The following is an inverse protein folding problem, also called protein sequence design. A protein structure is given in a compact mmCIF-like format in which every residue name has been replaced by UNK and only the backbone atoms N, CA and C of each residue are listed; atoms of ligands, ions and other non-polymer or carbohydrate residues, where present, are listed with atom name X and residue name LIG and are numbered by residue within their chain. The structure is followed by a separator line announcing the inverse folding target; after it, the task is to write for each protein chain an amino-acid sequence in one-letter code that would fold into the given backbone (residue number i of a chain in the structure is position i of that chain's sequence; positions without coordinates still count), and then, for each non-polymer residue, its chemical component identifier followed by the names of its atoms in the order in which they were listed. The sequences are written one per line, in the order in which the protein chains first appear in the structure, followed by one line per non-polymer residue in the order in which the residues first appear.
data_IF_794157288100
#
_entry.id   IF_794157288100
#
_cell.length_a   1.000
_cell.length_b   1.000
_cell.length_c   1.000
_cell.angle_alpha   90.00
_cell.angle_beta   90.00
_cell.angle_gamma   90.00
#
_symmetry.space_group_name_H-M   'P 1'
#
loop_
_entity.id
_entity.type
_entity.pdbx_description
1 polymer ?
#
# COMPACT_ATOMS: atom_id res chain seq x y z
N UNK A 1 -65.88 -27.07 -61.03
CA UNK A 1 -64.58 -26.22 -61.42
C UNK A 1 -64.31 -25.48 -59.92
N UNK A 2 -63.12 -25.82 -59.36
CA UNK A 2 -62.43 -24.96 -58.14
C UNK A 2 -61.31 -24.99 -58.68
N UNK A 3 -61.10 -23.70 -58.27
CA UNK A 3 -60.03 -22.82 -58.39
C UNK A 3 -58.87 -22.86 -56.82
N UNK A 4 -57.92 -22.89 -57.11
CA UNK A 4 -56.92 -23.11 -55.63
C UNK A 4 -56.63 -21.78 -55.82
N UNK A 5 -56.86 -21.31 -54.39
CA UNK A 5 -56.31 -20.37 -53.26
C UNK A 5 -55.08 -20.16 -53.71
N UNK A 6 -54.47 -19.25 -54.07
CA UNK A 6 -53.15 -18.66 -54.16
C UNK A 6 -52.51 -18.46 -53.16
N UNK A 7 -51.94 -18.34 -51.49
CA UNK A 7 -50.81 -18.06 -50.65
C UNK A 7 -50.12 -17.38 -50.63
N UNK A 8 -49.44 -15.78 -50.41
CA UNK A 8 -48.35 -15.19 -50.95
C UNK A 8 -47.42 -15.85 -50.13
N UNK A 9 -45.84 -15.94 -50.44
CA UNK A 9 -44.87 -16.14 -49.61
C UNK A 9 -44.09 -15.37 -48.92
N UNK A 10 -44.93 -14.39 -48.25
CA UNK A 10 -44.60 -12.99 -47.26
C UNK A 10 -44.80 -14.00 -45.98
N UNK A 11 -45.32 -14.97 -45.63
CA UNK A 11 -45.67 -15.02 -44.42
C UNK A 11 -44.48 -16.17 -43.69
N UNK A 12 -43.92 -16.74 -44.51
CA UNK A 12 -43.23 -17.84 -44.27
C UNK A 12 -41.58 -17.24 -43.61
N UNK A 13 -41.10 -16.32 -44.22
CA UNK A 13 -39.96 -15.29 -44.34
C UNK A 13 -40.04 -14.63 -42.75
N UNK A 14 -41.67 -14.12 -42.62
CA UNK A 14 -41.66 -13.14 -41.30
C UNK A 14 -41.04 -14.56 -39.79
N UNK A 15 -42.07 -15.39 -39.93
CA UNK A 15 -41.69 -16.24 -39.04
C UNK A 15 -40.03 -16.87 -38.64
N UNK A 16 -39.36 -17.18 -40.15
CA UNK A 16 -38.48 -17.62 -39.77
C UNK A 16 -37.57 -16.33 -39.21
N UNK A 17 -37.86 -15.01 -39.72
CA UNK A 17 -36.74 -13.74 -38.93
C UNK A 17 -36.80 -13.60 -37.65
N UNK A 18 -38.25 -14.14 -37.23
CA UNK A 18 -38.45 -13.80 -35.64
C UNK A 18 -38.10 -15.11 -35.20
N UNK A 19 -37.90 -15.61 -35.44
CA UNK A 19 -37.32 -17.26 -34.30
C UNK A 19 -35.99 -17.11 -34.70
N UNK A 20 -35.02 -15.92 -35.71
CA UNK A 20 -33.63 -15.73 -35.79
C UNK A 20 -33.22 -15.07 -34.21
N UNK A 21 -34.08 -13.84 -34.30
CA UNK A 21 -34.06 -13.19 -33.30
C UNK A 21 -34.36 -13.47 -32.14
N UNK A 22 -34.89 -14.24 -32.26
CA UNK A 22 -35.01 -14.92 -30.75
C UNK A 22 -34.12 -15.77 -30.18
N UNK A 23 -33.69 -16.49 -31.22
CA UNK A 23 -32.38 -17.07 -30.94
C UNK A 23 -30.79 -16.38 -30.67
N UNK A 24 -30.85 -15.15 -31.19
CA UNK A 24 -30.22 -14.03 -31.25
C UNK A 24 -30.25 -13.88 -29.54
N UNK A 25 -31.62 -13.70 -29.28
CA UNK A 25 -31.68 -12.83 -28.08
C UNK A 25 -31.37 -14.05 -26.57
N UNK A 26 -31.55 -15.44 -26.91
CA UNK A 26 -31.36 -16.38 -25.75
C UNK A 26 -29.45 -16.48 -25.60
N UNK A 27 -28.55 -16.13 -26.77
CA UNK A 27 -27.48 -16.27 -26.75
C UNK A 27 -26.93 -15.23 -26.10
N UNK A 28 -27.58 -14.14 -25.81
CA UNK A 28 -26.96 -13.33 -24.61
C UNK A 28 -27.07 -13.55 -23.18
N UNK A 29 -27.93 -14.71 -22.73
CA UNK A 29 -28.48 -15.17 -21.69
C UNK A 29 -27.51 -16.22 -21.11
N UNK A 30 -26.67 -16.65 -21.79
CA UNK A 30 -25.87 -17.33 -20.92
C UNK A 30 -24.87 -16.78 -20.29
N UNK A 31 -25.58 -16.46 -18.69
CA UNK A 31 -25.07 -16.38 -17.89
C UNK A 31 -23.77 -17.67 -17.68
N UNK A 32 -22.27 -17.27 -17.95
CA UNK A 32 -21.50 -18.32 -17.58
C UNK A 32 -22.04 -18.32 -16.56
N UNK A 33 -21.57 -19.22 -15.71
CA UNK A 33 -22.04 -19.80 -14.45
C UNK A 33 -20.69 -19.61 -13.80
N UNK A 34 -20.87 -18.21 -12.52
CA UNK A 34 -19.61 -17.58 -12.03
C UNK A 34 -19.71 -18.74 -10.99
N UNK A 35 -18.73 -19.64 -11.64
CA UNK A 35 -18.79 -20.62 -10.34
C UNK A 35 -18.71 -20.24 -8.99
N UNK A 36 -19.59 -20.64 -7.66
CA UNK A 36 -19.50 -20.24 -6.76
C UNK A 36 -18.07 -19.90 -6.39
N UNK A 37 -17.74 -18.60 -5.82
CA UNK A 37 -16.61 -18.07 -5.25
C UNK A 37 -16.25 -19.07 -4.27
N UNK A 38 -14.97 -19.77 -4.59
CA UNK A 38 -14.05 -20.66 -3.44
C UNK A 38 -14.04 -19.70 -2.34
N UNK A 39 -13.74 -20.77 -1.49
CA UNK A 39 -14.12 -20.62 -0.03
C UNK A 39 -13.11 -19.11 0.19
N UNK A 40 -12.33 -18.79 -0.29
CA UNK A 40 -11.58 -18.07 -0.39
C UNK A 40 -11.93 -16.64 -0.66
N UNK A 41 -13.13 -16.65 -2.13
CA UNK A 41 -13.26 -15.05 -2.20
C UNK A 41 -14.93 -14.86 -2.07
N UNK A 42 -15.59 -15.51 -0.92
CA UNK A 42 -16.73 -15.49 -0.37
C UNK A 42 -15.90 -14.01 0.59
N UNK A 43 -17.05 -13.08 0.13
CA UNK A 43 -17.51 -12.45 1.59
C UNK A 43 -17.63 -12.28 2.99
N UNK A 44 -17.24 -11.90 4.35
CA UNK A 44 -17.42 -12.67 5.26
C UNK A 44 -18.63 -11.42 6.30
N UNK A 45 -19.18 -11.81 6.65
CA UNK A 45 -20.06 -10.51 7.43
C UNK A 45 -19.23 -10.61 8.93
N UNK A 46 -19.72 -9.40 9.73
CA UNK A 46 -18.82 -9.06 10.79
C UNK A 46 -18.31 -10.45 11.90
N UNK A 47 -19.37 -11.08 12.28
CA UNK A 47 -19.36 -12.22 13.35
C UNK A 47 -17.73 -13.13 12.67
N UNK A 48 -18.23 -13.29 11.38
CA UNK A 48 -17.08 -14.10 10.78
C UNK A 48 -15.98 -13.58 10.81
N UNK A 49 -15.50 -12.17 10.80
CA UNK A 49 -14.31 -11.37 10.94
C UNK A 49 -13.77 -11.78 12.68
N UNK A 50 -14.77 -11.41 13.30
CA UNK A 50 -14.59 -11.47 14.68
C UNK A 50 -14.64 -13.01 15.34
N UNK A 51 -14.68 -14.18 14.35
CA UNK A 51 -14.00 -15.40 14.90
C UNK A 51 -12.73 -15.65 14.40
N UNK A 52 -12.03 -14.86 13.53
CA UNK A 52 -10.70 -14.76 12.78
C UNK A 52 -9.67 -14.17 13.66
N UNK A 53 -10.00 -13.23 15.02
CA UNK A 53 -9.28 -12.53 15.73
C UNK A 53 -8.88 -13.74 16.91
N UNK A 54 -7.98 -13.28 17.80
CA UNK A 54 -6.83 -14.04 18.80
C UNK A 54 -8.40 -13.78 19.46
N UNK A 55 -8.62 -15.07 20.49
CA UNK A 55 -9.47 -15.13 21.64
C UNK A 55 -9.22 -14.26 22.72
N UNK A 56 -8.06 -13.94 22.94
CA UNK A 56 -7.47 -12.89 23.76
C UNK A 56 -7.51 -12.03 23.89
N UNK A 57 -7.81 -11.33 22.60
CA UNK A 57 -8.23 -9.77 22.26
C UNK A 57 -9.34 -9.18 22.77
N UNK A 58 -9.27 -7.85 23.20
CA UNK A 58 -10.24 -7.53 24.17
C UNK A 58 -11.28 -6.88 22.48
N UNK A 59 -11.99 -6.46 23.10
CA UNK A 59 -13.40 -6.18 21.97
C UNK A 59 -12.89 -6.61 20.26
N UNK A 60 -13.14 -7.80 20.76
CA UNK A 60 -12.71 -8.64 18.91
C UNK A 60 -14.31 -8.16 18.41
N UNK A 61 -15.68 -7.69 19.01
CA UNK A 61 -16.14 -7.01 17.97
C UNK A 61 -16.22 -6.00 17.76
N UNK A 62 -15.88 -4.97 18.15
CA UNK A 62 -15.49 -3.96 17.87
C UNK A 62 -14.38 -3.53 16.63
N UNK A 63 -12.94 -4.23 16.50
CA UNK A 63 -12.47 -4.73 15.73
C UNK A 63 -12.59 -5.31 14.61
N UNK A 64 -13.39 -6.29 14.54
CA UNK A 64 -14.39 -6.80 13.66
C UNK A 64 -15.27 -5.93 12.64
N UNK A 65 -15.67 -4.93 13.34
CA UNK A 65 -16.78 -3.85 12.81
C UNK A 65 -15.86 -2.60 12.08
N UNK A 66 -15.11 -2.33 12.90
CA UNK A 66 -13.99 -1.14 12.33
C UNK A 66 -13.17 -2.07 11.08
N UNK A 67 -12.72 -3.31 10.95
CA UNK A 67 -12.22 -4.29 9.71
C UNK A 67 -13.00 -4.01 8.58
N UNK A 68 -14.29 -4.86 8.93
CA UNK A 68 -15.48 -4.89 7.81
C UNK A 68 -15.96 -3.34 7.80
N UNK A 69 -16.11 -1.80 8.43
CA UNK A 69 -16.30 -0.86 8.22
C UNK A 69 -15.46 -0.36 7.35
N UNK A 70 -14.19 -0.53 7.04
CA UNK A 70 -12.91 0.04 6.22
C UNK A 70 -13.33 -0.64 4.80
N UNK A 71 -13.46 -2.04 4.89
CA UNK A 71 -13.27 -2.77 3.63
C UNK A 71 -14.50 -2.38 3.09
N UNK A 72 -15.93 -2.26 3.43
CA UNK A 72 -17.23 -1.53 2.53
C UNK A 72 -16.81 -0.34 2.25
N UNK A 73 -15.87 0.83 3.29
CA UNK A 73 -16.12 2.73 2.84
C UNK A 73 -14.98 2.44 1.69
N UNK A 74 -14.37 1.37 1.23
CA UNK A 74 -13.10 1.33 0.59
C UNK A 74 -13.85 0.79 -0.93
N UNK A 75 -14.71 -0.10 -1.06
CA UNK A 75 -15.40 -0.52 -1.88
C UNK A 75 -14.50 -1.79 -2.29
N UNK A 76 -14.07 -2.26 -1.08
CA UNK A 76 -13.23 -4.07 -1.15
C UNK A 76 -14.09 -4.62 -0.53
N UNK A 77 -14.06 -5.65 -1.45
CA UNK A 77 -14.93 -6.85 -1.00
C UNK A 77 -13.78 -7.68 0.19
N UNK A 78 -15.07 -8.11 1.39
CA UNK A 78 -14.01 -8.40 2.73
C UNK A 78 -14.24 -10.08 2.41
N UNK A 79 -13.81 -10.26 1.49
CA UNK A 79 -13.08 -11.92 1.65
C UNK A 79 -12.56 -12.50 2.18
N UNK A 80 -12.37 -13.80 2.87
CA UNK A 80 -11.63 -14.49 3.66
C UNK A 80 -10.10 -14.01 3.81
N UNK A 81 -9.82 -14.20 2.18
CA UNK A 81 -7.99 -13.80 2.00
C UNK A 81 -7.80 -12.45 2.40
N UNK A 82 -8.49 -11.22 1.63
CA UNK A 82 -8.44 -9.62 1.79
C UNK A 82 -8.21 -9.39 3.52
N UNK A 83 -9.54 -9.95 4.10
CA UNK A 83 -9.50 -10.06 5.82
C UNK A 83 -7.96 -10.50 6.26
N UNK A 84 -7.89 -11.55 6.32
CA UNK A 84 -6.38 -12.17 6.48
C UNK A 84 -5.26 -11.56 6.27
N UNK A 85 -5.47 -10.96 5.11
CA UNK A 85 -3.96 -10.22 4.78
C UNK A 85 -4.22 -8.92 5.65
N UNK A 86 -5.47 -8.46 6.04
CA UNK A 86 -5.18 -7.00 6.62
C UNK A 86 -5.16 -6.93 8.45
N UNK A 87 -5.91 -8.52 8.99
CA UNK A 87 -5.44 -9.04 10.17
C UNK A 87 -4.53 -9.46 10.30
N UNK A 88 -3.10 -10.20 9.40
CA UNK A 88 -2.00 -10.50 9.11
C UNK A 88 -1.05 -9.54 9.39
N UNK A 89 -0.98 -8.02 8.75
CA UNK A 89 -0.62 -6.97 9.16
C UNK A 89 -0.69 -6.12 10.47
N UNK A 90 -1.75 -5.95 10.71
CA UNK A 90 -1.99 -5.71 12.18
C UNK A 90 -1.76 -6.51 13.62
N UNK A 91 -1.52 -7.98 13.45
CA UNK A 91 -1.18 -8.72 14.20
C UNK A 91 0.76 -8.62 13.79
N UNK A 92 1.03 -8.48 12.82
CA UNK A 92 2.61 -8.13 12.32
C UNK A 92 3.42 -7.16 13.37
N UNK A 93 2.74 -5.85 13.26
CA UNK A 93 2.81 -4.18 13.17
C UNK A 93 2.90 -4.62 14.62
N UNK A 94 1.32 -4.69 15.34
CA UNK A 94 1.35 -3.80 16.46
C UNK A 94 0.27 -5.06 17.37
N UNK A 95 0.74 -6.07 16.96
CA UNK A 95 -0.06 -7.05 17.87
C UNK A 95 -1.50 -6.60 18.02
N UNK A 96 -2.46 -6.30 17.46
CA UNK A 96 -3.47 -5.84 17.58
C UNK A 96 -3.84 -4.35 18.89
N UNK A 97 -2.62 -3.51 18.60
CA UNK A 97 -2.84 -2.04 19.50
C UNK A 97 -2.84 -1.37 18.51
N UNK A 98 -4.10 -0.22 18.97
CA UNK A 98 -4.21 1.26 18.11
C UNK A 98 -3.49 1.74 18.12
N UNK A 99 -2.56 1.89 19.23
CA UNK A 99 -1.19 3.05 19.99
C UNK A 99 0.06 1.78 20.98
N UNK A 100 0.50 1.87 19.87
CA UNK A 100 1.63 0.43 20.79
C UNK A 100 2.94 1.05 21.20
N UNK A 101 3.04 0.93 22.41
CA UNK A 101 4.03 1.24 23.14
C UNK A 101 5.61 1.04 22.46
N UNK A 102 6.52 1.87 22.51
CA UNK A 102 7.76 1.57 21.56
C UNK A 102 8.78 1.64 23.08
N UNK A 103 9.44 0.60 23.62
CA UNK A 103 10.59 0.51 24.43
C UNK A 103 11.65 1.35 24.58
N UNK A 104 11.84 2.41 25.19
CA UNK A 104 12.71 3.36 25.15
C UNK A 104 12.95 4.42 24.26
N UNK A 105 11.47 4.51 23.67
CA UNK A 105 10.77 5.81 23.31
C UNK A 105 11.72 7.18 23.44
N UNK A 106 11.36 7.54 25.01
CA UNK A 106 12.08 8.83 25.51
C UNK A 106 13.65 8.93 25.10
N UNK A 107 14.26 7.93 25.40
CA UNK A 107 15.87 8.19 25.13
C UNK A 107 15.77 8.51 23.83
N UNK A 108 14.92 7.40 22.62
CA UNK A 108 15.31 7.70 21.49
C UNK A 108 14.97 9.43 20.69
N UNK A 109 13.99 9.57 21.48
CA UNK A 109 13.47 10.90 21.28
C UNK A 109 14.63 12.06 21.85
N UNK A 110 14.92 12.05 22.98
CA UNK A 110 16.19 13.03 23.20
C UNK A 110 17.57 12.44 22.14
N UNK A 111 17.85 10.99 21.76
CA UNK A 111 18.85 11.55 21.37
C UNK A 111 18.78 11.71 20.26
N UNK A 112 17.49 12.07 19.49
CA UNK A 112 17.19 12.45 17.75
C UNK A 112 16.78 13.71 17.98
N UNK A 113 16.50 14.90 19.08
CA UNK A 113 16.53 16.17 19.48
C UNK A 113 18.03 16.60 19.51
N UNK A 114 18.75 16.32 20.35
CA UNK A 114 20.62 16.55 20.48
C UNK A 114 20.82 16.29 18.68
N UNK A 115 20.95 14.81 18.22
CA UNK A 115 21.28 14.94 16.73
C UNK A 115 20.73 16.34 15.95
N UNK A 116 19.32 16.30 15.84
CA UNK A 116 18.84 17.05 14.82
C UNK A 116 19.36 19.11 14.98
N UNK A 117 19.69 19.30 16.53
CA UNK A 117 19.79 20.53 16.81
C UNK A 117 21.59 20.82 16.49
N UNK A 118 22.26 19.50 16.90
CA UNK A 118 23.76 19.43 16.05
C UNK A 118 23.78 19.72 14.87
N UNK A 119 22.64 19.66 13.82
CA UNK A 119 23.18 19.49 12.79
C UNK A 119 23.09 20.61 12.12
N UNK A 120 22.27 22.04 12.98
CA UNK A 120 22.17 23.24 12.62
C UNK A 120 22.74 23.85 13.31
N UNK A 121 23.65 23.37 14.47
CA UNK A 121 24.59 24.11 14.75
C UNK A 121 24.19 24.58 16.21
N UNK A 122 23.22 24.12 16.89
CA UNK A 122 22.48 24.43 17.77
C UNK A 122 23.17 24.35 19.19
N UNK A 123 23.35 24.68 20.33
CA UNK A 123 24.55 23.70 20.92
C UNK A 123 23.87 23.46 22.23
N UNK A 124 24.16 22.07 23.02
CA UNK A 124 23.45 21.51 23.56
C UNK A 124 22.73 22.32 25.08
N UNK A 125 23.49 23.42 25.43
CA UNK A 125 23.27 23.80 26.56
C UNK A 125 21.67 24.85 26.11
N UNK A 126 21.52 25.34 25.40
CA UNK A 126 20.35 25.86 24.70
C UNK A 126 18.99 24.90 24.53
N UNK A 127 19.48 23.62 23.44
CA UNK A 127 18.52 21.98 23.78
C UNK A 127 18.33 22.06 25.29
N UNK A 128 18.86 22.23 26.13
CA UNK A 128 18.13 21.93 27.26
C UNK A 128 17.75 22.90 28.12
N UNK A 129 18.08 24.22 27.69
CA UNK A 129 17.34 25.53 28.27
C UNK A 129 15.79 25.23 27.72
N UNK A 130 15.53 25.16 26.46
CA UNK A 130 14.76 25.26 25.55
C UNK A 130 13.52 24.22 26.39
N UNK A 131 14.30 23.14 26.73
CA UNK A 131 13.06 21.84 26.91
C UNK A 131 13.06 22.11 28.70
N UNK A 132 13.58 22.92 28.96
CA UNK A 132 13.19 23.37 30.55
C UNK A 132 11.59 24.26 30.36
N UNK A 133 11.52 25.25 29.62
CA UNK A 133 10.30 25.76 29.42
C UNK A 133 9.08 25.07 29.24
N UNK A 134 7.88 25.62 29.30
CA UNK A 134 6.77 25.07 29.81
C UNK A 134 5.63 24.92 28.77
N UNK A 135 5.76 23.64 28.44
CA UNK A 135 4.59 22.96 27.37
C UNK A 135 2.84 23.38 27.61
N UNK A 136 2.18 23.70 26.83
CA UNK A 136 0.78 24.08 26.68
C UNK A 136 -0.08 23.23 28.14
N UNK A 137 0.19 22.11 28.49
CA UNK A 137 0.11 21.33 29.91
C UNK A 137 0.14 21.83 31.04
N UNK A 138 1.43 23.29 30.79
CA UNK A 138 2.13 23.10 32.10
C UNK A 138 3.15 22.28 32.58
N UNK A 139 3.60 21.45 32.33
CA UNK A 139 4.60 20.61 32.13
C UNK A 139 5.86 21.10 31.48
N UNK A 140 6.92 21.07 31.69
CA UNK A 140 8.01 21.12 30.89
C UNK A 140 8.47 20.46 29.56
N UNK A 141 8.79 20.39 28.72
CA UNK A 141 9.04 19.90 27.44
C UNK A 141 9.83 18.54 27.68
N UNK A 142 10.88 18.89 28.90
CA UNK A 142 11.50 17.69 29.34
C UNK A 142 10.67 16.75 29.83
N UNK A 143 9.76 17.02 31.06
CA UNK A 143 9.10 16.11 31.45
C UNK A 143 7.74 15.30 30.77
N UNK A 144 7.42 16.26 29.58
CA UNK A 144 6.80 15.36 28.17
C UNK A 144 7.55 14.37 27.87
N UNK A 145 8.63 14.71 27.53
CA UNK A 145 9.34 14.22 26.30
C UNK A 145 10.12 12.31 27.42
N UNK A 146 10.32 12.72 28.56
CA UNK A 146 10.74 11.81 29.81
C UNK A 146 9.66 10.83 29.78
N UNK A 147 8.39 11.66 29.95
CA UNK A 147 7.09 10.33 29.86
C UNK A 147 6.61 9.73 28.84
N UNK A 148 6.92 9.73 28.04
CA UNK A 148 6.87 8.97 26.11
C UNK A 148 6.76 8.03 25.96
N UNK A 149 5.84 7.27 25.65
CA UNK A 149 5.70 6.06 25.49
C UNK A 149 5.14 5.51 24.28
N UNK A 150 4.76 6.18 23.11
CA UNK A 150 3.97 6.21 22.13
C UNK A 150 4.21 7.09 21.10
N UNK A 151 4.27 6.53 20.03
CA UNK A 151 4.41 7.46 18.70
C UNK A 151 3.49 8.35 18.70
N UNK A 152 2.11 7.91 19.04
CA UNK A 152 1.05 9.23 19.09
C UNK A 152 1.66 10.53 20.13
N UNK A 153 1.79 9.91 21.29
CA UNK A 153 2.13 10.76 22.65
C UNK A 153 3.32 11.26 21.87
N UNK A 154 4.66 11.47 21.16
CA UNK A 154 5.41 11.86 20.61
C UNK A 154 4.70 12.96 19.41
N UNK A 155 4.18 12.50 18.47
CA UNK A 155 3.64 13.34 17.61
C UNK A 155 3.08 14.63 18.35
N UNK A 156 1.98 14.21 19.33
CA UNK A 156 1.35 15.14 20.00
C UNK A 156 2.13 16.68 20.53
N UNK A 157 3.77 15.68 21.15
CA UNK A 157 4.21 16.82 21.84
C UNK A 157 4.86 17.89 20.87
N UNK A 158 5.34 17.01 19.76
CA UNK A 158 5.53 17.79 18.30
C UNK A 158 4.92 18.88 17.44
N UNK A 159 3.50 18.38 17.83
CA UNK A 159 2.60 19.26 17.32
C UNK A 159 2.33 20.53 18.19
N UNK A 160 2.16 20.18 19.53
CA UNK A 160 2.00 21.10 20.12
C UNK A 160 3.36 22.25 20.36
N UNK A 161 4.26 21.68 20.31
CA UNK A 161 5.35 22.72 19.93
C UNK A 161 6.17 23.29 18.84
N UNK A 162 5.52 22.70 17.75
CA UNK A 162 5.74 23.74 16.50
C UNK A 162 4.35 24.83 16.80
N UNK A 163 3.24 24.17 17.37
CA UNK A 163 2.17 25.27 17.63
C UNK A 163 2.55 26.30 17.78
N UNK A 164 2.89 26.65 19.39
CA UNK A 164 3.77 27.66 19.85
C UNK A 164 4.60 28.61 19.21
N UNK A 165 4.73 28.43 17.49
CA UNK A 165 5.65 29.28 16.99
C UNK A 165 4.41 30.11 15.75
N UNK A 166 4.46 31.16 15.58
CA UNK A 166 3.67 31.92 14.66
C UNK A 166 3.88 30.87 13.65
N UNK A 167 3.13 30.64 12.76
CA UNK A 167 2.62 29.62 11.45
C UNK A 167 3.57 28.26 11.45
N UNK A 168 4.03 27.60 12.93
CA UNK A 168 5.09 27.05 13.29
C UNK A 168 3.88 25.70 12.22
N UNK A 169 2.97 25.69 12.59
CA UNK A 169 2.31 24.67 12.07
C UNK A 169 2.68 23.88 10.27
N UNK A 170 2.34 25.12 9.83
CA UNK A 170 2.63 25.36 8.33
C UNK A 170 4.09 25.00 7.92
N UNK A 171 5.28 25.52 8.73
CA UNK A 171 6.22 25.56 7.94
C UNK A 171 6.96 24.49 8.42
N UNK A 172 6.38 23.71 9.69
CA UNK A 172 7.49 22.64 10.22
C UNK A 172 6.57 21.26 10.60
N UNK A 173 5.26 21.03 10.24
CA UNK A 173 4.28 20.06 10.10
C UNK A 173 5.09 18.89 9.72
N UNK A 174 6.00 19.07 8.15
CA UNK A 174 6.41 17.97 7.75
C UNK A 174 7.83 17.61 8.18
N UNK A 175 8.15 17.94 9.37
CA UNK A 175 9.30 17.64 9.73
C UNK A 175 9.13 16.39 11.13
N UNK A 176 7.71 16.50 11.55
CA UNK A 176 7.36 15.95 12.76
C UNK A 176 8.50 14.38 12.56
N UNK A 177 9.00 13.71 13.81
CA UNK A 177 9.77 12.41 13.51
C UNK A 177 8.73 11.39 13.58
N UNK A 178 7.77 11.66 13.62
CA UNK A 178 7.14 10.22 13.44
C UNK A 178 6.15 10.49 12.28
N UNK A 179 6.48 9.19 11.37
CA UNK A 179 6.12 9.37 9.97
C UNK A 179 5.07 8.45 10.05
N UNK A 180 4.96 6.75 10.61
CA UNK A 180 3.83 5.72 10.54
C UNK A 180 3.10 5.90 11.95
N UNK A 181 1.95 5.16 12.15
CA UNK A 181 1.05 4.80 13.37
C UNK A 181 0.27 3.87 13.46
N UNK A 182 -0.43 3.68 14.52
CA UNK A 182 -1.77 3.04 14.48
C UNK A 182 -1.78 1.35 14.25
N UNK A 183 -2.63 0.73 14.35
CA UNK A 183 -2.76 -0.59 14.34
C UNK A 183 -1.81 -1.67 13.21
N UNK A 184 -1.79 -1.11 12.63
CA UNK A 184 -0.93 -1.21 10.77
C UNK A 184 0.18 -0.74 10.42
N UNK A 185 0.88 0.11 11.18
CA UNK A 185 1.80 1.02 10.98
C UNK A 185 2.05 1.57 9.66
N UNK A 186 1.08 2.79 9.25
CA UNK A 186 0.35 2.80 7.92
C UNK A 186 0.95 4.52 8.15
N UNK A 187 1.89 5.23 6.87
CA UNK A 187 2.34 6.48 6.70
C UNK A 187 1.32 7.49 6.89
N UNK A 188 1.74 8.67 7.91
CA UNK A 188 0.65 9.63 7.58
C UNK A 188 0.50 10.37 6.54
N UNK A 189 2.09 10.66 5.72
CA UNK A 189 1.38 11.23 4.43
C UNK A 189 0.79 10.20 3.65
N UNK A 190 0.76 9.15 3.51
CA UNK A 190 0.13 8.45 2.67
C UNK A 190 -1.29 8.78 3.13
N UNK A 191 -2.01 8.95 4.24
CA UNK A 191 -2.82 8.82 4.92
C UNK A 191 -3.92 10.04 4.78
N UNK A 192 -2.97 10.99 4.90
CA UNK A 192 -3.38 12.45 4.46
C UNK A 192 -3.67 12.87 3.33
N UNK A 193 -2.73 11.89 2.14
CA UNK A 193 -2.91 12.08 0.47
C UNK A 193 -4.46 11.70 0.16
N UNK A 194 -4.69 9.95 1.18
CA UNK A 194 -5.59 9.30 0.60
C UNK A 194 -6.75 9.76 0.55
N UNK A 195 -6.96 10.94 2.15
CA UNK A 195 -8.09 11.78 2.80
C UNK A 195 -8.63 13.00 1.60
N UNK A 196 -7.60 13.18 1.03
CA UNK A 196 -7.55 14.05 -0.24
C UNK A 196 -8.59 13.84 -1.51
N UNK A 197 -8.07 12.32 -1.98
CA UNK A 197 -8.82 11.85 -2.88
C UNK A 197 -9.80 10.88 -2.55
N UNK A 198 -10.08 10.35 -1.62
CA UNK A 198 -11.51 9.51 -1.13
C UNK A 198 -11.80 10.22 0.43
N UNK A 199 -13.16 9.87 0.49
CA UNK A 199 -13.83 10.83 1.40
C UNK A 199 -13.38 9.98 2.83
N UNK A 200 -12.97 9.95 3.81
CA UNK A 200 -12.37 9.34 4.63
C UNK A 200 -14.28 9.54 5.69
N UNK A 201 -14.61 7.99 6.15
CA UNK A 201 -15.68 7.37 5.97
C UNK A 201 -16.39 7.76 7.94
N UNK A 202 -15.22 8.27 8.73
CA UNK A 202 -15.64 8.97 9.78
C UNK A 202 -15.60 10.62 10.27
N UNK A 203 -15.64 11.28 11.52
CA UNK A 203 -15.93 12.32 11.58
C UNK A 203 -14.73 12.64 11.91
N UNK A 204 -13.69 13.30 11.64
CA UNK A 204 -12.21 13.75 12.09
C UNK A 204 -12.32 14.67 12.80
N UNK A 205 -12.27 14.24 14.50
CA UNK A 205 -11.99 15.15 15.30
C UNK A 205 -11.25 16.88 15.50
N UNK A 206 -9.99 15.76 14.86
CA UNK A 206 -8.63 16.92 15.19
C UNK A 206 -7.78 16.88 13.55
N UNK A 207 -6.88 16.27 13.54
CA UNK A 207 -6.85 15.73 12.34
C UNK A 207 -6.77 14.33 11.36
N UNK A 208 -6.38 14.25 10.38
CA UNK A 208 -6.03 12.91 9.41
C UNK A 208 -4.61 11.99 10.46
N UNK A 209 -3.60 13.13 10.14
CA UNK A 209 -2.77 12.45 11.55
C UNK A 209 -3.15 11.88 12.65
N UNK A 210 -4.35 12.46 13.24
CA UNK A 210 -4.43 11.99 14.46
C UNK A 210 -5.18 10.84 14.88
N UNK A 211 -6.37 10.76 13.43
CA UNK A 211 -6.98 9.59 12.83
C UNK A 211 -6.23 8.21 12.59
N UNK A 212 -4.88 8.07 12.26
CA UNK A 212 -3.77 7.14 11.75
C UNK A 212 -3.86 6.67 13.32
N UNK A 213 -3.41 7.36 14.58
CA UNK A 213 -3.53 6.64 15.96
C UNK A 213 -4.55 5.69 16.34
N UNK A 214 -5.58 6.10 15.50
CA UNK A 214 -6.86 5.41 16.37
C UNK A 214 -7.05 4.04 15.73
N UNK A 215 -8.08 2.88 16.29
CA UNK A 215 -8.42 1.32 15.64
C UNK A 215 -8.55 1.43 14.07
N UNK A 216 -10.04 2.75 14.17
CA UNK A 216 -10.59 3.08 12.95
C UNK A 216 -10.06 3.68 11.98
N UNK A 217 -9.29 4.39 12.47
CA UNK A 217 -8.62 5.57 11.37
C UNK A 217 -6.94 4.81 10.66
N UNK A 218 -6.55 3.94 11.49
CA UNK A 218 -5.09 2.88 11.24
C UNK A 218 -5.46 1.76 10.84
N UNK A 219 -6.67 0.74 11.03
CA UNK A 219 -7.07 0.02 9.94
C UNK A 219 -8.08 0.46 8.58
N UNK A 220 -8.52 1.76 8.52
CA UNK A 220 -8.82 2.28 7.47
C UNK A 220 -7.53 2.66 6.21
N UNK A 221 -7.08 3.50 6.92
CA UNK A 221 -5.96 3.76 5.79
C UNK A 221 -4.98 2.63 5.73
N UNK A 222 -4.40 1.86 6.81
CA UNK A 222 -3.81 0.71 6.32
C UNK A 222 -4.70 -0.37 5.26
N UNK A 223 -5.94 -0.95 5.76
CA UNK A 223 -6.38 -1.25 4.34
C UNK A 223 -6.31 -0.94 2.78
N UNK A 224 -6.75 0.47 3.34
CA UNK A 224 -6.28 1.27 2.11
C UNK A 224 -4.80 0.93 0.95
N UNK A 225 -4.15 1.24 1.93
CA UNK A 225 -2.48 1.04 2.03
C UNK A 225 -2.33 -0.26 1.17
N UNK A 226 -2.52 -1.26 1.78
CA UNK A 226 -2.53 -2.72 1.47
C UNK A 226 -3.30 -3.35 0.16
N UNK A 227 -4.30 -2.66 -0.24
CA UNK A 227 -5.37 -3.04 -1.13
C UNK A 227 -5.85 -1.89 -1.96
N UNK A 228 -5.97 -0.41 -1.38
CA UNK A 228 -6.49 0.18 -2.59
C UNK A 228 -5.53 0.63 -3.17
N UNK A 229 -5.19 0.03 -4.54
CA UNK A 229 -3.97 0.18 -5.51
C UNK A 229 -4.48 -0.86 -6.90
N UNK A 230 -4.15 0.03 -7.96
CA UNK A 230 -4.30 -1.12 -9.40
C UNK A 230 -2.86 -1.71 -9.95
N UNK A 231 -3.41 -3.31 -9.57
CA UNK A 231 -2.33 -3.92 -9.59
C UNK A 231 -2.54 -5.37 -10.70
N UNK A 232 -1.78 -5.57 -11.47
CA UNK A 232 -2.37 -6.57 -12.74
C UNK A 232 -2.12 -7.95 -11.86
N UNK A 233 -1.71 -8.01 -10.77
CA UNK A 233 -2.04 -9.33 -9.91
C UNK A 233 -2.94 -9.15 -8.59
N UNK A 234 -3.55 -10.18 -8.40
CA UNK A 234 -4.67 -10.26 -7.51
C UNK A 234 -4.44 -11.36 -6.40
N UNK A 235 -3.46 -12.08 -6.35
CA UNK A 235 -2.93 -13.14 -4.99
C UNK A 235 -2.71 -12.21 -4.15
N UNK A 236 -3.30 -12.28 -2.86
CA UNK A 236 -3.09 -11.49 -1.75
C UNK A 236 -1.43 -11.79 -0.94
N UNK A 237 -0.76 -12.75 -1.51
CA UNK A 237 0.69 -13.07 -1.41
C UNK A 237 1.31 -11.63 -1.70
N UNK A 238 1.50 -11.35 -3.12
CA UNK A 238 1.73 -10.36 -3.35
C UNK A 238 1.79 -8.81 -2.64
N UNK A 239 0.26 -8.90 -2.42
CA UNK A 239 -0.01 -7.66 -2.02
C UNK A 239 0.53 -7.47 -0.31
N UNK A 240 0.54 -8.73 0.25
CA UNK A 240 1.51 -8.64 1.24
C UNK A 240 3.02 -8.45 1.56
N UNK A 241 3.55 -9.01 0.21
CA UNK A 241 4.98 -8.57 0.11
C UNK A 241 5.27 -7.04 -0.42
N UNK A 242 4.18 -6.96 -1.35
CA UNK A 242 4.57 -5.09 -1.42
C UNK A 242 4.37 -4.46 0.18
N UNK A 243 3.52 -4.38 0.57
CA UNK A 243 3.46 -3.63 2.03
C UNK A 243 4.51 -4.13 2.97
N UNK A 244 5.01 -4.63 3.17
CA UNK A 244 6.32 -5.15 3.59
C UNK A 244 7.53 -4.40 2.77
N UNK A 245 7.69 -4.55 1.74
CA UNK A 245 8.85 -4.07 0.69
C UNK A 245 8.89 -3.30 -0.24
N UNK A 246 7.92 -2.02 -0.05
CA UNK A 246 7.23 -1.07 -0.77
C UNK A 246 6.02 -1.58 -1.72
N UNK A 247 5.41 -0.36 -2.53
CA UNK A 247 4.76 -0.76 -3.18
C UNK A 247 5.11 -0.60 -4.48
N UNK A 248 4.18 -2.22 -5.17
CA UNK A 248 4.41 -2.98 -6.33
C UNK A 248 5.88 -3.38 -6.26
N UNK A 249 6.83 -3.72 -5.26
CA UNK A 249 7.78 -4.58 -5.00
C UNK A 249 7.70 -6.07 -5.86
N UNK A 250 6.51 -6.26 -5.84
CA UNK A 250 6.40 -7.87 -6.24
C UNK A 250 6.56 -7.94 -8.05
N UNK A 251 6.01 -6.55 -8.67
CA UNK A 251 6.11 -6.44 -9.97
C UNK A 251 7.50 -6.09 -10.40
N UNK A 252 8.22 -5.14 -8.95
CA UNK A 252 9.49 -4.33 -10.00
C UNK A 252 10.47 -5.24 -9.67
N UNK A 253 10.01 -6.60 -8.68
CA UNK A 253 11.18 -8.21 -8.66
C UNK A 253 10.58 -8.76 -9.91
N UNK A 254 9.60 -8.87 -10.49
CA UNK A 254 9.47 -9.64 -11.70
C UNK A 254 10.25 -9.12 -12.57
N UNK A 255 9.81 -7.25 -12.39
CA UNK A 255 10.72 -6.70 -14.13
C UNK A 255 11.87 -6.80 -13.52
N UNK A 256 13.01 -6.96 -12.39
CA UNK A 256 14.46 -7.02 -11.90
C UNK A 256 14.91 -8.79 -12.47
N UNK A 257 13.69 -9.52 -12.22
CA UNK A 257 14.04 -11.13 -13.43
C UNK A 257 14.19 -10.68 -14.86
N UNK A 258 12.91 -10.09 -15.41
CA UNK A 258 13.01 -10.46 -16.90
C UNK A 258 14.29 -9.12 -16.98
N UNK A 259 14.82 -8.25 -16.49
CA UNK A 259 16.36 -7.38 -16.63
C UNK A 259 17.37 -8.78 -16.86
N UNK A 260 17.57 -9.51 -15.79
CA UNK A 260 18.49 -10.42 -15.35
C UNK A 260 18.39 -11.42 -16.49
N UNK A 261 17.52 -11.92 -17.17
CA UNK A 261 16.69 -13.16 -18.39
C UNK A 261 17.31 -12.01 -19.54
N UNK A 262 17.03 -10.78 -19.89
CA UNK A 262 18.05 -10.22 -21.15
C UNK A 262 18.65 -9.75 -21.13
N UNK A 263 19.39 -9.55 -20.03
CA UNK A 263 21.11 -8.94 -20.02
C UNK A 263 22.13 -10.14 -19.97
N UNK A 264 21.58 -10.81 -19.18
CA UNK A 264 22.52 -12.20 -18.37
C UNK A 264 23.35 -11.81 -17.26
N UNK A 265 22.61 -10.53 -16.14
CA UNK A 265 22.86 -10.04 -15.52
C UNK A 265 22.30 -10.72 -14.09
N UNK A 266 23.19 -11.05 -13.36
CA UNK A 266 22.32 -11.60 -12.26
C UNK A 266 21.86 -10.54 -11.03
N UNK A 267 20.79 -10.42 -10.68
CA UNK A 267 19.80 -9.23 -10.12
C UNK A 267 19.52 -9.92 -8.67
N UNK A 268 19.80 -8.65 -7.59
CA UNK A 268 18.76 -8.94 -6.36
C UNK A 268 16.83 -8.66 -6.72
N UNK A 269 16.25 -9.72 -6.90
CA UNK A 269 14.69 -9.05 -6.45
C UNK A 269 14.02 -8.55 -5.37
N UNK A 270 14.84 -7.97 -5.12
CA UNK A 270 14.22 -7.02 -4.08
C UNK A 270 13.64 -5.99 -4.18
N UNK A 271 12.85 -5.89 -5.50
CA UNK A 271 11.55 -4.72 -5.85
C UNK A 271 12.73 -3.33 -5.71
N UNK A 272 14.08 -2.85 -5.57
CA UNK A 272 14.24 -1.56 -5.79
C UNK A 272 15.03 -1.68 -7.12
N UNK A 273 14.45 -0.47 -7.85
CA UNK A 273 14.40 -0.53 -9.18
C UNK A 273 15.74 0.82 -9.32
N UNK A 274 16.09 1.78 -8.59
CA UNK A 274 16.71 2.51 -8.22
C UNK A 274 17.54 2.72 -6.89
N UNK A 275 18.69 3.43 -6.61
CA UNK A 275 19.01 3.68 -5.51
C UNK A 275 18.55 5.08 -5.21
N UNK A 276 17.86 5.39 -4.10
CA UNK A 276 17.13 6.50 -4.13
C UNK A 276 18.61 7.35 -3.14
N UNK A 277 19.29 6.90 -2.32
CA UNK A 277 20.69 7.51 -1.86
C UNK A 277 21.97 8.57 -2.65
N UNK A 278 21.61 8.11 -4.21
CA UNK A 278 22.88 8.38 -5.14
C UNK A 278 22.23 9.14 -6.17
N UNK A 279 23.17 10.06 -6.52
CA UNK A 279 23.13 11.04 -7.76
C UNK A 279 22.51 9.64 -8.80
N UNK A 280 21.85 10.42 -9.82
CA UNK A 280 22.35 9.78 -11.38
C UNK A 280 23.23 9.68 -11.83
N UNK A 281 24.25 9.99 -11.48
CA UNK A 281 26.08 9.38 -11.68
C UNK A 281 26.35 7.69 -11.12
N UNK A 282 25.87 7.41 -9.75
CA UNK A 282 25.59 6.31 -9.17
C UNK A 282 24.94 5.09 -9.82
N UNK A 283 24.29 4.93 -10.77
CA UNK A 283 23.15 4.28 -10.95
C UNK A 283 23.51 2.39 -10.04
N UNK A 284 22.26 2.52 -9.59
CA UNK A 284 21.72 0.93 -8.69
C UNK A 284 22.35 -0.03 -9.78
N UNK A 285 22.16 -1.46 -9.43
CA UNK A 285 22.17 -2.71 -9.89
C UNK A 285 21.57 -3.12 -11.23
N UNK A 286 20.45 -2.86 -10.34
CA UNK A 286 18.96 -2.95 -11.81
C UNK A 286 19.14 -1.68 -12.75
N UNK A 287 19.12 -0.59 -12.42
CA UNK A 287 19.44 0.24 -13.52
C UNK A 287 20.90 0.32 -14.44
N UNK A 288 21.90 -0.18 -13.89
CA UNK A 288 22.41 -0.17 -14.63
C UNK A 288 23.06 -1.76 -16.07
N UNK A 289 22.31 -2.80 -15.16
CA UNK A 289 22.21 -3.74 -15.83
C UNK A 289 20.76 -2.90 -17.19
N UNK A 290 19.70 -2.21 -17.02
CA UNK A 290 18.53 -1.62 -17.91
C UNK A 290 19.36 -1.05 -19.03
N UNK A 291 20.46 0.26 -18.54
CA UNK A 291 21.18 0.72 -19.20
C UNK A 291 21.91 -0.07 -20.05
N UNK A 292 22.62 -1.49 -19.68
CA UNK A 292 23.47 -2.38 -20.99
C UNK A 292 22.81 -2.54 -21.88
N UNK A 293 21.41 -2.63 -22.08
CA UNK A 293 20.47 -2.93 -22.72
C UNK A 293 19.71 -1.85 -23.27
N UNK A 294 20.07 -1.00 -22.96
CA UNK A 294 19.69 0.18 -23.91
C UNK A 294 19.27 0.77 -25.04
N UNK A 295 20.65 0.25 -26.10
CA UNK A 295 20.54 -0.07 -27.47
C UNK A 295 19.26 -1.17 -28.17
N UNK A 296 19.37 -2.14 -27.62
CA UNK A 296 18.11 -2.98 -27.76
C UNK A 296 16.62 -2.70 -27.00
N UNK A 297 16.69 -2.05 -26.28
CA UNK A 297 15.76 -1.31 -25.62
C UNK A 297 15.46 0.25 -26.55
N UNK A 298 15.67 0.90 -27.70
CA UNK A 298 16.12 2.14 -28.06
C UNK A 298 15.55 2.76 -27.06
N UNK A 299 16.26 3.40 -26.19
CA UNK A 299 16.64 4.29 -24.96
C UNK A 299 17.84 4.52 -24.63
N UNK A 300 18.21 5.86 -24.14
CA UNK A 300 18.92 6.54 -23.79
C UNK A 300 19.14 6.34 -22.09
N UNK A 301 20.06 6.42 -21.27
CA UNK A 301 19.97 6.53 -19.59
C UNK A 301 19.07 7.19 -19.14
N UNK A 302 19.05 8.50 -19.79
CA UNK A 302 18.01 9.45 -18.82
C UNK A 302 16.43 9.11 -19.39
N UNK A 303 16.35 8.62 -19.98
CA UNK A 303 14.50 7.99 -20.80
C UNK A 303 14.77 6.57 -19.54
N UNK A 304 15.84 6.02 -19.53
CA UNK A 304 15.50 4.83 -18.74
C UNK A 304 15.19 5.40 -17.32
N UNK A 305 16.70 6.25 -16.28
CA UNK A 305 16.42 6.53 -15.51
C UNK A 305 14.71 7.05 -15.04
N UNK A 306 14.52 7.77 -15.96
CA UNK A 306 13.03 8.51 -15.33
C UNK A 306 12.33 8.07 -15.65
N UNK A 307 12.19 6.64 -16.30
CA UNK A 307 11.49 5.63 -16.37
C UNK A 307 11.20 4.50 -15.34
N UNK A 308 12.65 4.06 -14.63
CA UNK A 308 12.46 3.02 -13.26
C UNK A 308 11.72 4.26 -12.15
N UNK A 309 11.89 5.46 -12.13
CA UNK A 309 11.56 6.01 -11.06
C UNK A 309 9.89 6.48 -11.03
N UNK A 310 9.63 5.52 -11.59
CA UNK A 310 8.43 5.59 -11.86
C UNK A 310 7.86 4.18 -11.04
N UNK A 311 8.93 3.31 -10.57
CA UNK A 311 8.53 2.20 -9.90
C UNK A 311 7.44 2.09 -8.67
N UNK A 312 7.23 2.98 -8.17
CA UNK A 312 6.13 2.75 -7.29
C UNK A 312 5.02 3.27 -7.68
N UNK A 313 4.69 3.33 -8.76
CA UNK A 313 3.63 4.24 -9.81
C UNK A 313 2.87 3.02 -10.23
N UNK A 314 1.33 2.94 -11.01
CA UNK A 314 0.82 1.90 -11.35
C UNK A 314 1.69 2.35 -13.40
N UNK A 315 1.54 3.88 -13.46
CA UNK A 315 2.15 4.01 -14.89
C UNK A 315 3.74 3.04 -15.05
N UNK A 316 4.36 2.84 -14.38
CA UNK A 316 5.50 2.18 -14.66
C UNK A 316 5.38 1.15 -15.74
N UNK A 317 4.17 0.07 -15.28
CA UNK A 317 3.81 -1.12 -16.26
C UNK A 317 3.15 -0.96 -17.72
N UNK A 318 2.66 0.59 -17.76
CA UNK A 318 2.19 0.63 -18.95
C UNK A 318 3.26 1.76 -19.75
N UNK A 319 4.28 1.47 -19.13
CA UNK A 319 5.50 2.21 -20.21
C UNK A 319 5.88 1.62 -20.87
N UNK A 320 7.33 2.35 -21.77
CA UNK A 320 7.47 1.51 -23.07
C UNK A 320 9.15 0.46 -22.33
N UNK A 321 9.98 1.42 -21.37
CA UNK A 321 10.83 0.68 -20.60
C UNK A 321 10.39 -0.98 -20.58
N UNK A 322 9.14 -1.27 -19.52
CA UNK A 322 8.60 -1.75 -19.25
C UNK A 322 8.02 -3.26 -19.93
N UNK A 323 7.45 -2.85 -21.08
CA UNK A 323 7.17 -3.60 -21.89
C UNK A 323 8.40 -4.42 -22.87
N UNK A 324 9.05 -3.15 -23.39
CA UNK A 324 10.66 -3.85 -24.17
C UNK A 324 11.42 -4.87 -23.19
N UNK A 325 11.36 -4.49 -22.36
CA UNK A 325 12.49 -5.59 -21.41
C UNK A 325 11.68 -7.11 -21.37
N UNK A 326 10.21 -6.95 -21.13
CA UNK A 326 9.42 -8.37 -21.02
C UNK A 326 9.63 -8.69 -22.43
N UNK A 327 9.42 -8.10 -22.92
CA UNK A 327 9.49 -8.54 -24.85
C UNK A 327 10.68 -9.34 -24.95
N UNK A 328 12.10 -8.67 -24.91
CA UNK A 328 13.15 -9.43 -24.92
C UNK A 328 13.38 -10.44 -23.83
N UNK A 329 12.73 -10.32 -22.56
CA UNK A 329 13.01 -11.53 -21.70
C UNK A 329 12.13 -12.54 -21.99
N UNK A 330 11.05 -12.31 -22.66
CA UNK A 330 9.98 -13.63 -22.67
C UNK A 330 10.79 -14.13 -24.12
N UNK A 331 11.33 -13.62 -24.97
CA UNK A 331 11.92 -14.12 -26.06
C UNK A 331 13.26 -14.89 -25.62
N UNK A 332 13.92 -14.20 -25.00
CA UNK A 332 15.04 -15.06 -24.65
C UNK A 332 14.92 -16.49 -23.43
N UNK A 333 13.59 -16.28 -22.82
CA UNK A 333 13.22 -17.44 -22.14
C UNK A 333 12.55 -18.35 -22.98
N UNK A 334 12.33 -17.97 -24.15
CA UNK A 334 11.37 -18.91 -25.27
C UNK A 334 9.71 -18.88 -24.57
N UNK A 335 9.10 -18.55 -23.08
CA UNK A 335 7.84 -18.45 -22.66
C UNK A 335 7.94 -17.31 -22.14
N UNK A 336 6.54 -16.89 -21.94
CA UNK A 336 6.02 -15.52 -20.84
C UNK A 336 6.85 -15.72 -19.75
N UNK A 337 6.97 -14.88 -19.06
CA UNK A 337 7.91 -14.84 -17.90
C UNK A 337 6.79 -14.09 -16.98
N UNK A 338 6.87 -14.88 -15.52
CA UNK A 338 5.84 -14.26 -14.28
C UNK A 338 5.70 -12.29 -14.41
N UNK A 339 4.80 -11.48 -14.24
CA UNK A 339 4.73 -10.70 -14.17
C UNK A 339 4.61 -9.82 -12.73
N UNK A 340 4.76 -11.00 -11.35
CA UNK A 340 4.65 -11.07 -10.35
C UNK A 340 5.28 -11.82 -9.89
N UNK A 341 6.76 -11.75 -8.71
CA UNK A 341 7.16 -12.69 -8.02
C UNK A 341 7.31 -11.70 -6.59
N UNK A 342 7.50 -13.31 -6.16
CA UNK A 342 7.35 -12.55 -3.98
C UNK A 342 9.43 -11.61 -4.10
N UNK A 343 9.16 -10.85 -3.94
CA UNK A 343 10.40 -9.77 -3.31
C UNK A 343 11.27 -10.72 -2.33
N UNK A 344 12.65 -11.01 -2.64
CA UNK A 344 13.74 -11.41 -2.14
C UNK A 344 14.33 -10.07 -0.54
N UNK A 345 13.66 -9.88 0.57
CA UNK A 345 13.51 -8.77 1.35
C UNK A 345 14.40 -9.84 2.59
N UNK A 346 15.31 -9.22 3.20
CA UNK A 346 15.82 -9.50 4.59
C UNK A 346 14.98 -8.38 5.53
N UNK A 347 13.71 -9.45 5.82
CA UNK A 347 12.97 -9.11 7.21
C UNK A 347 13.76 -8.59 8.66
N UNK A 348 14.20 -7.53 8.54
CA UNK A 348 14.78 -7.17 10.15
C UNK A 348 13.85 -6.29 10.77
N UNK A 349 13.08 -7.56 11.83
CA UNK A 349 12.51 -7.24 12.75
C UNK A 349 13.21 -7.50 13.73
N UNK A 350 13.17 -7.48 14.76
CA UNK A 350 13.16 -7.93 16.49
C UNK A 350 12.07 -8.31 16.88
N UNK A 351 11.09 -8.71 16.25
CA UNK A 351 9.47 -9.27 16.31
C UNK A 351 9.50 -10.84 15.84
N UNK A 352 10.61 -10.49 14.61
CA UNK A 352 11.04 -11.81 13.89
C UNK A 352 11.70 -12.96 14.30
N UNK A 353 12.64 -12.02 14.94
CA UNK A 353 13.89 -13.45 16.05
C UNK A 353 13.45 -14.14 16.95
N UNK A 354 11.98 -13.42 17.80
CA UNK A 354 11.03 -13.67 19.20
C UNK A 354 10.59 -14.91 18.28
N UNK A 355 9.86 -15.39 17.20
CA UNK A 355 8.94 -16.48 16.82
C UNK A 355 9.39 -17.26 16.11
N UNK A 356 10.49 -17.63 15.91
CA UNK A 356 11.51 -18.58 15.28
C UNK A 356 12.27 -19.38 16.17
#
# INVERSE_FOLDING_TARGET
MHSPGFRPPFLRARATLAALVLAVLAGCAADGQRGEPGPYGRELPRAQIADLLPASLADRSGWAADVHAAFVSLGIAPTLSNVCAALAIAEQESSYRADPAVPGLARIAREEIDRRAARVGVPDFAVRAALQLASPDGRTWAARIDAVRTERELSEIYEDFIGMVPMGRRLFAGFNPVRTGGPMQVGVDFAERHARQRSYPYPVADSIRHEVFTRRGGLYFGIAHLLDYPAAYDRPLYRFADFNAGRYASRNAAFQNAVAVASGVRLDLDGDLIRHSGSAAEPGSTERAVRALGKRLGLDDAAIRKALEQGESAEFERGALYRRVFELADASAGRPLPRAVVPRIALQSPKITRKL
#
